data_IF_511485190699
#
_entry.id   IF_511485190699
#
_cell.length_a   1.000
_cell.length_b   1.000
_cell.length_c   1.000
_cell.angle_alpha   90.00
_cell.angle_beta   90.00
_cell.angle_gamma   90.00
#
_symmetry.space_group_name_H-M   'P 1'
#
loop_
_entity.id
_entity.type
_entity.pdbx_description
1 polymer ?
#
# COMPACT_ATOMS: atom_id res chain seq x y z
N UNK A 1 10.62 15.98 -9.66
CA UNK A 1 9.73 16.12 -8.84
C UNK A 1 9.73 14.12 -8.71
N UNK A 2 10.20 13.43 -7.64
CA UNK A 2 9.49 12.12 -7.74
C UNK A 2 8.12 11.35 -7.99
N UNK A 3 7.92 10.45 -8.38
CA UNK A 3 6.56 10.25 -8.61
C UNK A 3 6.25 9.63 -7.10
N UNK A 4 5.09 10.38 -6.65
CA UNK A 4 4.53 9.97 -5.40
C UNK A 4 4.38 8.20 -4.92
N UNK A 5 5.22 7.68 -3.70
CA UNK A 5 5.17 6.59 -3.38
C UNK A 5 3.53 6.01 -2.00
N UNK A 6 3.10 4.76 -2.47
CA UNK A 6 2.41 4.54 -0.93
C UNK A 6 2.81 3.29 -0.58
N UNK A 7 2.79 2.78 0.23
CA UNK A 7 3.24 1.23 0.43
C UNK A 7 1.93 0.70 1.35
N UNK A 8 1.39 -0.47 0.36
CA UNK A 8 0.52 -1.33 1.48
C UNK A 8 1.29 -2.63 1.92
N UNK A 9 1.01 -2.76 3.10
CA UNK A 9 1.39 -3.81 3.79
C UNK A 9 0.87 -4.96 4.23
N UNK A 10 1.16 -6.66 3.58
CA UNK A 10 0.11 -7.25 3.82
C UNK A 10 0.32 -8.67 4.70
N UNK A 11 -0.73 -9.30 5.18
CA UNK A 11 -0.67 -9.92 6.12
C UNK A 11 0.14 -11.56 5.71
N UNK A 12 1.00 -11.52 6.58
CA UNK A 12 2.11 -12.57 6.39
C UNK A 12 1.56 -14.46 6.57
N UNK A 13 0.76 -14.70 6.66
CA UNK A 13 -0.29 -15.66 6.44
C UNK A 13 -1.04 -16.06 4.93
N UNK A 14 -0.68 -15.25 4.04
CA UNK A 14 -0.99 -15.78 2.91
C UNK A 14 -0.34 -15.49 1.86
N UNK A 15 -0.62 -16.87 1.01
CA UNK A 15 0.67 -16.35 -0.61
C UNK A 15 -0.09 -15.26 -1.60
N UNK A 16 1.07 -14.01 -1.79
CA UNK A 16 0.68 -13.21 -2.45
C UNK A 16 0.85 -13.04 -3.75
N UNK A 17 1.52 -14.44 -4.27
CA UNK A 17 1.86 -14.55 -5.64
C UNK A 17 0.35 -14.29 -6.56
N UNK A 18 -0.74 -15.13 -6.42
CA UNK A 18 -1.99 -15.19 -7.22
C UNK A 18 -2.54 -13.46 -6.89
N UNK A 19 -2.20 -12.44 -6.16
CA UNK A 19 -2.95 -11.58 -5.95
C UNK A 19 -1.70 -10.37 -6.94
N UNK A 20 -0.43 -10.66 -6.50
CA UNK A 20 0.38 -9.82 -8.04
C UNK A 20 0.15 -10.17 -9.47
N UNK A 21 -0.36 -11.72 -9.80
CA UNK A 21 -0.99 -11.64 -11.10
C UNK A 21 -2.13 -11.48 -11.27
N UNK A 22 -2.85 -11.34 -10.53
CA UNK A 22 -4.49 -10.32 -10.74
C UNK A 22 -4.21 -8.92 -11.24
N UNK A 23 -3.66 -8.81 -10.14
CA UNK A 23 -3.08 -6.99 -10.68
C UNK A 23 -2.48 -6.66 -11.72
N UNK A 24 -1.66 -7.32 -12.11
CA UNK A 24 -0.75 -7.19 -13.72
C UNK A 24 -1.52 -7.06 -14.77
N UNK A 25 -2.52 -8.27 -14.39
CA UNK A 25 -3.23 -8.67 -15.65
C UNK A 25 -4.61 -7.85 -15.94
N UNK A 26 -4.76 -7.16 -14.44
CA UNK A 26 -6.07 -5.87 -14.43
C UNK A 26 -5.58 -4.56 -15.22
N UNK A 27 -4.50 -4.52 -15.05
CA UNK A 27 -3.75 -3.10 -15.19
C UNK A 27 -3.18 -3.39 -16.20
N UNK A 28 -2.68 -4.45 -16.60
CA UNK A 28 -2.36 -4.62 -17.82
C UNK A 28 -0.32 -4.15 -17.86
N UNK A 29 0.45 -4.32 -16.46
CA UNK A 29 1.48 -4.47 -15.97
C UNK A 29 2.76 -4.99 -16.69
N UNK A 30 3.33 -4.62 -17.34
CA UNK A 30 4.82 -5.54 -17.48
C UNK A 30 5.88 -5.80 -16.51
N UNK A 31 5.97 -6.99 -16.39
CA UNK A 31 7.11 -7.32 -15.42
C UNK A 31 8.27 -7.35 -15.84
N UNK A 32 9.18 -6.78 -15.23
CA UNK A 32 10.63 -6.44 -15.21
C UNK A 32 11.28 -7.80 -14.86
N UNK A 33 12.46 -7.65 -16.05
CA UNK A 33 13.36 -8.75 -15.48
C UNK A 33 14.08 -8.17 -14.29
N UNK A 34 14.30 -8.48 -13.17
CA UNK A 34 15.12 -8.37 -12.27
C UNK A 34 16.68 -9.30 -12.39
N UNK A 35 17.53 -8.30 -11.59
CA UNK A 35 19.04 -9.25 -11.22
C UNK A 35 18.75 -9.72 -9.88
N UNK A 36 19.69 -10.55 -9.47
CA UNK A 36 19.77 -11.36 -8.43
C UNK A 36 19.30 -10.48 -7.22
N UNK A 37 20.49 -9.25 -7.02
CA UNK A 37 20.71 -8.24 -5.90
C UNK A 37 19.83 -7.38 -5.83
N UNK A 38 18.68 -7.31 -6.83
CA UNK A 38 17.58 -6.39 -6.37
C UNK A 38 17.14 -6.32 -4.87
N UNK A 39 17.06 -5.02 -4.53
CA UNK A 39 16.11 -5.34 -2.99
C UNK A 39 14.55 -5.85 -3.00
N UNK A 40 14.11 -5.81 -3.57
CA UNK A 40 12.94 -6.37 -4.15
C UNK A 40 12.13 -7.89 -4.64
N UNK A 41 11.86 -8.25 -4.40
CA UNK A 41 11.57 -9.78 -4.67
C UNK A 41 10.82 -9.87 -6.21
N UNK A 42 10.20 -8.76 -6.33
CA UNK A 42 9.50 -8.82 -8.08
C UNK A 42 8.65 -7.24 -8.12
N UNK A 43 8.53 -7.24 -9.63
CA UNK A 43 8.57 -6.02 -9.89
C UNK A 43 7.65 -5.75 -11.13
N UNK A 44 6.60 -4.81 -11.41
CA UNK A 44 5.80 -4.62 -12.79
C UNK A 44 5.58 -3.30 -12.57
N UNK A 45 5.47 -2.65 -14.10
CA UNK A 45 5.24 -1.63 -14.65
C UNK A 45 4.43 -0.90 -15.42
N UNK A 46 4.25 0.16 -15.65
CA UNK A 46 3.02 0.52 -16.92
C UNK A 46 3.51 1.86 -17.19
N UNK A 47 4.63 1.68 -18.26
CA UNK A 47 5.62 3.41 -18.91
C UNK A 47 4.78 4.49 -19.52
N UNK A 48 4.27 5.39 -19.54
CA UNK A 48 4.21 6.35 -20.05
C UNK A 48 3.73 7.55 -19.16
N UNK A 49 2.27 8.10 -19.76
CA UNK A 49 2.07 9.59 -19.36
C UNK A 49 1.13 9.09 -17.87
N UNK A 50 1.01 7.99 -18.04
CA UNK A 50 -0.18 7.23 -16.53
C UNK A 50 1.19 6.00 -16.22
N UNK A 51 1.89 6.45 -15.91
CA UNK A 51 3.50 5.75 -14.90
C UNK A 51 2.73 5.05 -13.82
N UNK A 52 2.68 4.04 -13.81
CA UNK A 52 2.69 2.75 -12.62
C UNK A 52 3.58 1.97 -12.70
N UNK A 53 4.41 2.04 -11.41
CA UNK A 53 5.24 1.11 -10.92
C UNK A 53 4.85 0.26 -9.50
N UNK A 54 4.70 -0.81 -9.64
CA UNK A 54 4.50 -1.54 -8.01
C UNK A 54 5.80 -2.66 -7.99
N UNK A 55 6.29 -2.57 -6.92
CA UNK A 55 7.37 -3.16 -6.30
C UNK A 55 7.21 -4.23 -5.04
N UNK A 56 7.33 -5.38 -5.03
CA UNK A 56 6.57 -6.22 -3.80
C UNK A 56 8.14 -6.88 -2.86
N UNK A 57 8.14 -6.55 -1.74
CA UNK A 57 8.88 -7.23 -1.03
C UNK A 57 8.96 -8.37 0.29
N UNK A 58 8.86 -9.04 -0.58
CA UNK A 58 8.44 -10.57 0.43
C UNK A 58 8.99 -10.35 2.27
N UNK A 59 9.99 -9.80 2.57
CA UNK A 59 10.39 -9.83 4.08
C UNK A 59 10.02 -7.74 4.38
N UNK A 60 9.32 -7.39 4.51
CA UNK A 60 8.79 -6.26 5.11
C UNK A 60 9.09 -6.39 6.86
N UNK A 61 10.24 -6.51 7.00
CA UNK A 61 10.51 -6.81 8.64
C UNK A 61 10.84 -5.66 9.01
N UNK A 62 12.34 -5.38 7.91
CA UNK A 62 12.74 -4.14 8.66
C UNK A 62 12.12 -2.88 8.47
N UNK A 63 11.39 -2.45 7.64
CA UNK A 63 9.96 -1.91 7.62
C UNK A 63 9.11 -1.38 9.08
N UNK A 64 8.58 -2.51 8.85
CA UNK A 64 7.65 -2.49 9.87
C UNK A 64 8.63 -2.38 11.23
N UNK A 65 9.34 -3.04 11.36
CA UNK A 65 10.51 -2.74 12.69
C UNK A 65 10.60 -1.40 12.96
N UNK A 66 10.81 -0.27 11.65
CA UNK A 66 11.28 0.73 11.57
C UNK A 66 9.65 1.54 12.16
N UNK A 67 8.54 1.24 11.33
CA UNK A 67 7.47 2.16 12.22
C UNK A 67 7.32 1.82 13.69
N UNK A 68 7.67 0.40 13.98
CA UNK A 68 6.92 0.12 15.54
C UNK A 68 7.80 0.84 16.23
N UNK A 69 8.71 1.76 16.27
CA UNK A 69 9.49 2.63 16.94
C UNK A 69 9.81 4.05 16.97
N UNK A 70 8.41 4.51 15.66
CA UNK A 70 8.05 5.72 15.81
C UNK A 70 7.45 5.83 17.03
N UNK A 71 7.16 7.24 17.01
CA UNK A 71 5.83 8.19 18.52
C UNK A 71 4.54 7.57 17.93
N UNK A 72 4.43 7.65 16.28
CA UNK A 72 3.18 7.78 15.71
C UNK A 72 3.57 6.17 14.75
N UNK A 73 2.54 5.70 14.77
CA UNK A 73 0.96 5.34 14.70
C UNK A 73 0.63 5.01 15.96
N UNK A 74 -0.69 4.99 16.14
CA UNK A 74 -1.16 4.39 17.11
C UNK A 74 -1.16 2.66 17.81
N UNK A 75 -0.85 2.22 18.85
CA UNK A 75 -0.32 0.87 18.82
C UNK A 75 -1.56 -0.26 18.63
N UNK A 76 -2.57 0.33 18.16
CA UNK A 76 -3.45 -0.59 17.58
C UNK A 76 -2.86 -0.78 16.08
N UNK A 77 -2.25 -0.03 15.63
CA UNK A 77 -1.94 0.21 13.93
C UNK A 77 -0.20 -0.58 14.20
N UNK A 78 0.27 -0.33 15.06
CA UNK A 78 1.64 -1.48 15.20
C UNK A 78 1.11 -2.26 15.40
N UNK A 79 0.32 -2.84 15.88
CA UNK A 79 -0.67 -4.42 16.17
C UNK A 79 -0.46 -4.91 14.79
N UNK A 80 -1.34 -3.94 14.11
CA UNK A 80 -1.84 -4.29 12.16
C UNK A 80 -0.38 -4.41 11.86
N UNK A 81 0.71 -4.05 12.28
CA UNK A 81 2.20 -4.00 11.30
C UNK A 81 2.51 -5.63 11.67
N UNK A 82 2.35 -5.95 12.63
CA UNK A 82 3.10 -7.39 13.53
C UNK A 82 2.85 -8.12 12.86
N UNK A 83 0.98 -8.32 11.98
CA UNK A 83 0.47 -9.04 10.92
C UNK A 83 1.14 -9.49 9.72
N UNK A 84 1.56 -8.01 9.74
CA UNK A 84 2.47 -8.24 8.06
C UNK A 84 3.78 -8.81 7.92
N UNK A 85 4.06 -9.36 7.22
CA UNK A 85 5.29 -9.89 6.43
C UNK A 85 6.02 -9.21 4.86
N UNK A 86 4.84 -8.47 4.31
CA UNK A 86 5.66 -8.10 2.97
C UNK A 86 4.97 -6.92 2.82
N UNK A 87 5.26 -6.36 1.69
CA UNK A 87 4.78 -5.19 1.41
C UNK A 87 4.54 -5.17 -0.14
N UNK A 88 4.07 -3.72 -0.61
CA UNK A 88 3.78 -3.72 -1.47
C UNK A 88 4.18 -2.64 -1.84
N UNK A 89 5.03 -1.68 -2.85
CA UNK A 89 5.83 -0.06 -2.94
C UNK A 89 4.63 -0.04 -4.26
N UNK A 90 4.33 1.04 -4.11
CA UNK A 90 3.44 1.60 -5.55
C UNK A 90 3.60 3.16 -5.86
N UNK A 91 4.53 3.40 -6.81
CA UNK A 91 4.74 4.80 -7.35
C UNK A 91 4.01 4.93 -8.67
N UNK A 92 3.24 6.20 -8.86
CA UNK A 92 1.96 6.49 -9.25
C UNK A 92 2.48 7.59 -10.16
N UNK A 93 1.86 8.44 -11.53
CA UNK A 93 1.54 9.73 -11.96
C UNK A 93 0.59 10.07 -11.96
N UNK A 94 -0.73 8.24 -11.95
CA UNK A 94 -2.04 9.76 -12.16
C UNK A 94 -2.67 8.25 -11.19
N UNK A 95 -3.21 9.29 -10.05
CA UNK A 95 -3.91 8.72 -8.42
C UNK A 95 -4.90 8.11 -8.98
N UNK A 96 -5.31 7.88 -10.49
CA UNK A 96 -6.70 7.07 -10.48
C UNK A 96 -5.98 5.63 -10.86
N UNK A 97 -5.11 5.91 -11.59
CA UNK A 97 -4.11 3.98 -11.57
C UNK A 97 -4.26 3.55 -10.51
N UNK A 98 -3.28 4.30 -9.29
CA UNK A 98 -2.80 3.88 -7.54
C UNK A 98 -4.36 3.54 -7.25
N UNK A 99 -5.41 4.10 -7.39
CA UNK A 99 -6.81 3.56 -7.05
C UNK A 99 -7.18 2.51 -7.38
N UNK A 100 -7.26 2.29 -8.54
CA UNK A 100 -7.15 0.81 -9.04
C UNK A 100 -6.85 0.02 -8.82
N UNK A 101 -5.37 -0.21 -8.66
CA UNK A 101 -4.56 -0.78 -7.91
C UNK A 101 -5.00 -1.20 -6.62
N UNK A 102 -5.06 -0.27 -5.62
CA UNK A 102 -5.87 -0.30 -4.26
C UNK A 102 -7.10 -1.17 -4.20
N UNK A 103 -8.16 -0.78 -4.61
CA UNK A 103 -9.30 -1.13 -5.03
C UNK A 103 -9.04 -3.06 -5.23
N UNK A 104 -8.50 -3.58 -6.36
CA UNK A 104 -8.55 -4.27 -6.71
C UNK A 104 -7.33 -5.33 -5.42
N UNK A 105 -6.22 -4.69 -4.87
CA UNK A 105 -5.68 -5.22 -3.80
C UNK A 105 -6.28 -5.75 -3.15
N UNK A 106 -7.25 -4.78 -2.39
CA UNK A 106 -8.28 -4.33 -1.17
C UNK A 106 -9.57 -5.68 -1.68
N UNK A 107 -10.24 -6.15 -2.80
CA UNK A 107 -10.90 -6.78 -3.56
C UNK A 107 -10.61 -8.37 -3.30
N UNK A 108 -9.58 -8.46 -3.89
CA UNK A 108 -8.32 -9.56 -3.61
C UNK A 108 -8.33 -10.01 -2.28
N UNK A 109 -7.91 -9.04 -1.08
CA UNK A 109 -7.94 -9.62 0.29
C UNK A 109 -9.23 -9.13 0.89
N UNK A 110 -10.15 -9.45 0.36
CA UNK A 110 -11.62 -9.43 0.83
C UNK A 110 -11.72 -9.13 2.42
N UNK A 111 -12.04 -9.40 3.14
CA UNK A 111 -11.53 -9.49 4.60
C UNK A 111 -10.57 -9.06 5.16
N UNK A 112 -9.34 -9.74 4.76
CA UNK A 112 -7.65 -9.91 5.23
C UNK A 112 -7.50 -8.21 4.71
N UNK A 113 -7.91 -7.42 3.88
CA UNK A 113 -8.11 -5.68 4.05
C UNK A 113 -7.88 -5.30 5.01
N UNK A 114 -8.72 -5.82 5.84
CA UNK A 114 -8.83 -5.10 7.67
C UNK A 114 -7.61 -5.71 8.42
N UNK A 115 -6.59 -6.50 8.41
CA UNK A 115 -5.49 -7.12 8.77
C UNK A 115 -4.22 -6.53 7.62
N UNK A 116 -4.40 -5.60 7.06
CA UNK A 116 -3.72 -5.10 5.80
C UNK A 116 -3.37 -3.60 6.23
N UNK A 117 -1.96 -3.08 6.68
CA UNK A 117 -2.15 -1.62 6.57
C UNK A 117 -1.94 -0.85 5.06
N UNK A 118 -1.77 0.51 4.86
CA UNK A 118 -2.00 1.54 3.85
C UNK A 118 -1.47 2.42 4.50
N UNK A 119 0.17 2.74 4.04
CA UNK A 119 0.89 4.40 4.54
C UNK A 119 1.02 4.93 2.80
N UNK A 120 0.64 6.37 3.49
CA UNK A 120 0.23 6.71 2.29
C UNK A 120 1.16 7.65 1.48
N UNK A 121 2.32 7.57 1.88
CA UNK A 121 3.46 8.42 1.46
C UNK A 121 4.21 9.79 2.27
N UNK A 122 3.42 10.26 3.32
CA UNK A 122 3.38 11.38 4.16
C UNK A 122 3.45 10.66 5.47
N UNK A 123 3.86 9.60 6.27
CA UNK A 123 4.14 9.25 7.27
C UNK A 123 2.82 8.61 8.17
N UNK A 124 1.31 8.44 7.14
CA UNK A 124 0.38 8.37 7.98
C UNK A 124 -0.19 6.53 7.67
N UNK A 125 0.17 6.34 8.70
CA UNK A 125 -0.91 4.48 8.59
C UNK A 125 -2.37 4.59 8.42
N UNK A 126 -2.78 3.91 7.56
CA UNK A 126 -4.58 3.41 7.81
C UNK A 126 -4.76 2.00 7.73
N UNK A 127 -5.73 2.11 7.58
CA UNK A 127 -6.23 0.25 7.58
C UNK A 127 -6.90 0.05 5.95
N UNK A 128 -6.07 -0.56 5.20
CA UNK A 128 -6.27 -1.44 3.94
C UNK A 128 -7.82 -0.96 3.46
N UNK A 129 -8.79 -1.99 4.13
CA UNK A 129 -10.20 -1.82 4.16
C UNK A 129 -10.70 -0.31 4.11
N UNK A 130 -10.48 0.98 5.54
CA UNK A 130 -11.09 1.94 4.90
C UNK A 130 -10.39 2.85 3.69
N UNK A 131 -9.12 2.66 3.29
CA UNK A 131 -8.79 3.10 2.35
C UNK A 131 -9.61 2.33 0.99
N UNK A 132 -10.02 1.64 1.18
CA UNK A 132 -10.82 0.84 -0.36
C UNK A 132 -12.35 1.16 0.16
N UNK A 133 -12.66 1.40 0.76
CA UNK A 133 -14.39 1.42 1.10
C UNK A 133 -14.17 3.37 0.65
N UNK A 134 -13.71 4.11 0.89
CA UNK A 134 -13.39 5.43 0.49
C UNK A 134 -13.44 5.79 -0.77
N UNK A 135 -12.16 5.00 -1.40
CA UNK A 135 -12.33 5.17 -2.47
C UNK A 135 -13.27 4.55 -3.61
N UNK A 136 -14.32 3.71 -3.04
CA UNK A 136 -15.15 3.50 -3.97
C UNK A 136 -16.78 4.20 -3.84
N UNK A 137 -16.70 4.64 -1.99
CA UNK A 137 -17.79 5.83 -1.87
C UNK A 137 -17.29 7.10 -2.79
N UNK A 138 -16.28 7.90 -2.72
CA UNK A 138 -16.18 8.73 -3.04
C UNK A 138 -15.07 9.14 -4.00
N UNK A 139 -15.12 9.12 -5.57
CA UNK A 139 -14.52 9.33 -6.23
C UNK A 139 -13.70 10.57 -6.28
N UNK A 140 -13.55 11.71 -5.57
CA UNK A 140 -12.49 12.85 -5.29
C UNK A 140 -12.02 12.57 -4.20
N UNK A 141 -12.18 11.59 -3.47
CA UNK A 141 -11.64 11.41 -1.89
C UNK A 141 -10.29 10.66 -2.61
N UNK A 142 -8.86 10.90 -1.64
CA UNK A 142 -7.51 10.90 -1.61
C UNK A 142 -6.66 11.00 -0.80
N UNK A 143 -6.05 9.44 -0.95
CA UNK A 143 -5.01 9.94 0.30
C UNK A 143 -4.01 10.84 0.17
N UNK A 144 -3.81 11.39 -0.90
CA UNK A 144 -2.89 12.51 -0.57
C UNK A 144 -2.91 13.66 -0.20
N UNK A 145 -4.05 13.67 0.78
CA UNK A 145 -4.35 14.88 1.89
C UNK A 145 -3.59 14.58 3.45
N UNK A 146 -3.21 15.85 3.65
CA UNK A 146 -2.60 15.74 5.12
C UNK A 146 -3.73 15.47 6.55
N UNK A 147 -4.51 15.17 6.73
CA UNK A 147 -5.75 14.65 7.03
C UNK A 147 -6.63 13.93 7.01
N UNK A 148 -7.21 12.52 7.89
CA UNK A 148 -8.28 12.27 7.59
C UNK A 148 -9.68 12.21 8.36
N UNK A 149 -10.08 13.29 8.51
CA UNK A 149 -11.68 13.74 9.93
C UNK A 149 -12.77 12.21 9.87
N UNK A 150 -12.58 11.58 8.58
CA UNK A 150 -13.79 11.14 7.96
C UNK A 150 -13.21 9.34 8.39
N UNK A 151 -12.10 9.51 8.80
CA UNK A 151 -11.39 8.14 9.03
C UNK A 151 -11.09 7.77 10.79
N UNK A 152 -12.47 7.25 11.49
CA UNK A 152 -11.95 7.12 12.68
C UNK A 152 -10.64 6.64 13.27
N UNK A 153 -10.29 7.38 14.49
CA UNK A 153 -8.65 7.27 14.99
C UNK A 153 -7.46 7.42 14.19
N UNK A 154 -7.73 7.79 13.06
CA UNK A 154 -6.41 8.46 12.23
C UNK A 154 -6.42 10.10 12.22
N UNK A 155 -7.09 11.15 12.73
CA UNK A 155 -6.46 12.09 12.83
C UNK A 155 -5.47 13.16 13.76
N UNK A 156 -5.12 12.69 14.11
CA UNK A 156 -4.03 13.09 15.51
C UNK A 156 -2.93 12.35 15.50
N UNK A 157 -3.29 11.05 15.86
CA UNK A 157 -2.05 10.27 16.11
C UNK A 157 -0.97 9.56 15.63
N UNK A 158 -1.81 9.36 14.33
CA UNK A 158 -1.12 8.93 12.85
C UNK A 158 0.02 9.49 12.05
N UNK A 159 0.17 10.89 12.30
CA UNK A 159 1.12 11.90 11.36
C UNK A 159 2.77 11.52 12.29
N UNK A 160 3.60 11.08 11.30
CA UNK A 160 5.00 11.31 11.84
C UNK A 160 5.50 13.13 11.46
N UNK A 161 5.82 13.42 13.23
CA UNK A 161 5.98 15.26 12.47
C UNK A 161 7.57 15.36 11.72
#
# INVERSE_FOLDING_TARGET
>A
MSAPMVTVFLPGYQDHAPLLRTVIDALRLNVDDLPPDFPFAWSAQRRGEDDLLVQYDADSTDTTREMQQWEKPSQDFKWLLQGCRSCIHVHYRKIELAKEFIILTGGYLGHSSSLSGFENGHGCLLRLTEVVEHCLGDPTWSWERESFPDISGVADSEWID
#
